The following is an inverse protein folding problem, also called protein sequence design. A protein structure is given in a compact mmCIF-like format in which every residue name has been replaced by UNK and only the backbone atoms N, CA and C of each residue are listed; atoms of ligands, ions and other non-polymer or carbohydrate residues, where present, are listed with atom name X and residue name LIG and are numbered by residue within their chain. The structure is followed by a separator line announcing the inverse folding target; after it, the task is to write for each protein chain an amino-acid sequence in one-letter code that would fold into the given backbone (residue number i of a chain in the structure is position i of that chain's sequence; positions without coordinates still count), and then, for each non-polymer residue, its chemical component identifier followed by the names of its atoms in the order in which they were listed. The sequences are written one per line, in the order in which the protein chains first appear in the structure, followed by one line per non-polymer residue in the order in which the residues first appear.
data_IF_585470081866
#
_entry.id   IF_585470081866
#
_cell.length_a   1.000
_cell.length_b   1.000
_cell.length_c   1.000
_cell.angle_alpha   90.00
_cell.angle_beta   90.00
_cell.angle_gamma   90.00
#
_symmetry.space_group_name_H-M   'P 1'
#
loop_
_entity.id
_entity.type
_entity.pdbx_description
1 polymer ?
#
# COMPACT_ATOMS: atom_id res chain seq x y z
N UNK A 1 -13.23 -16.04 -12.51
CA UNK A 1 -12.53 -15.62 -11.38
C UNK A 1 -11.88 -14.12 -10.92
N UNK A 2 -12.09 -13.48 -10.21
CA UNK A 2 -11.61 -11.82 -10.46
C UNK A 2 -10.88 -12.05 -8.93
N UNK A 3 -9.74 -11.24 -8.99
CA UNK A 3 -8.55 -10.97 -7.66
C UNK A 3 -9.75 -10.01 -6.68
N UNK A 4 -8.96 -10.70 -5.51
CA UNK A 4 -9.68 -9.96 -4.29
C UNK A 4 -9.64 -8.49 -3.50
N UNK A 5 -8.13 -8.87 -4.00
CA UNK A 5 -6.94 -6.77 -3.69
C UNK A 5 -6.03 -7.31 -5.11
N UNK A 6 -5.99 -5.57 -5.48
CA UNK A 6 -5.48 -5.32 -6.34
C UNK A 6 -4.31 -4.20 -5.81
N UNK A 7 -2.86 -4.42 -6.29
CA UNK A 7 -2.04 -3.68 -5.61
C UNK A 7 -1.36 -2.98 -6.49
N UNK A 8 -1.86 -1.46 -7.23
CA UNK A 8 -0.90 -1.08 -8.25
C UNK A 8 0.01 -0.38 -7.49
N UNK A 9 1.38 -0.13 -8.34
CA UNK A 9 2.26 0.53 -8.53
C UNK A 9 2.96 1.41 -9.11
N UNK A 10 3.46 2.38 -9.19
CA UNK A 10 3.57 3.24 -10.24
C UNK A 10 2.42 3.79 -10.94
N UNK A 11 1.43 4.17 -10.35
CA UNK A 11 0.20 4.53 -10.53
C UNK A 11 0.27 6.14 -11.08
N UNK A 12 1.06 6.73 -10.48
CA UNK A 12 1.54 8.12 -10.86
C UNK A 12 0.48 9.42 -10.74
N UNK A 13 -0.26 9.06 -9.60
CA UNK A 13 -0.74 10.58 -9.35
C UNK A 13 -0.76 10.81 -7.66
N UNK A 14 -1.01 11.82 -7.74
CA UNK A 14 -0.79 12.48 -6.78
C UNK A 14 -2.16 12.17 -5.97
N UNK A 15 -2.53 13.06 -4.26
CA UNK A 15 -3.12 12.51 -3.47
C UNK A 15 -4.98 12.54 -4.14
N UNK A 16 -4.47 14.00 -4.55
CA UNK A 16 -6.18 14.44 -4.93
C UNK A 16 -6.58 13.73 -6.02
N UNK A 17 -5.45 13.33 -7.20
CA UNK A 17 -6.15 12.97 -8.34
C UNK A 17 -6.51 11.46 -7.46
N UNK A 18 -5.80 10.91 -6.81
CA UNK A 18 -6.02 9.60 -6.34
C UNK A 18 -7.46 9.20 -5.57
N UNK A 19 -7.53 10.02 -4.88
CA UNK A 19 -9.10 10.14 -4.73
C UNK A 19 -10.07 9.89 -5.23
N UNK A 20 -10.05 10.55 -6.67
CA UNK A 20 -11.09 10.49 -7.42
C UNK A 20 -10.95 9.35 -8.87
N UNK A 21 -9.59 8.65 -8.69
CA UNK A 21 -9.43 7.17 -9.68
C UNK A 21 -10.69 6.61 -9.32
N UNK A 22 -11.32 5.41 -10.21
CA UNK A 22 -12.00 4.65 -10.13
C UNK A 22 -11.74 3.26 -11.08
N UNK A 23 -11.80 2.54 -9.99
CA UNK A 23 -11.37 0.72 -10.39
C UNK A 23 -12.53 0.44 -10.31
N UNK A 24 -13.14 0.09 -11.02
CA UNK A 24 -14.82 -0.84 -11.39
C UNK A 24 -14.86 -2.11 -10.76
N UNK A 25 -15.88 -1.84 -9.43
CA UNK A 25 -16.06 -3.13 -8.79
C UNK A 25 -14.76 -3.48 -7.85
N UNK A 26 -14.14 -2.17 -7.45
CA UNK A 26 -13.13 -2.16 -6.03
C UNK A 26 -12.93 -0.79 -5.45
N UNK A 27 -13.01 -0.95 -4.14
CA UNK A 27 -12.82 0.26 -3.79
C UNK A 27 -10.89 0.73 -3.15
N UNK A 28 -10.72 1.90 -3.63
CA UNK A 28 -9.58 2.47 -2.97
C UNK A 28 -9.06 2.51 -1.30
N UNK A 29 -8.45 1.68 -0.93
CA UNK A 29 -8.28 1.56 0.59
C UNK A 29 -7.31 2.56 0.97
N UNK A 30 -6.07 2.53 0.27
CA UNK A 30 -4.91 3.14 1.03
C UNK A 30 -4.29 3.26 -0.10
N UNK A 31 -3.08 4.62 -0.48
CA UNK A 31 -2.30 4.79 -1.63
C UNK A 31 -0.86 5.68 -0.74
N UNK A 32 0.08 5.53 -1.10
CA UNK A 32 1.04 6.04 -1.16
C UNK A 32 1.39 7.07 -1.80
N UNK A 33 1.29 8.14 -2.23
CA UNK A 33 1.36 9.20 -3.53
C UNK A 33 2.74 9.65 -3.21
N UNK A 34 3.82 10.05 -4.13
CA UNK A 34 5.10 11.17 -4.24
C UNK A 34 4.21 12.85 -3.84
N UNK A 35 4.98 13.66 -3.38
CA UNK A 35 4.33 15.04 -2.71
C UNK A 35 5.68 15.71 -3.99
N UNK A 36 6.93 15.31 -3.45
CA UNK A 36 8.50 15.94 -4.35
C UNK A 36 8.35 15.27 -6.05
N UNK A 37 8.16 13.86 -6.03
CA UNK A 37 8.66 13.66 -7.51
C UNK A 37 7.26 13.52 -8.36
N UNK A 38 7.58 13.54 -9.32
CA UNK A 38 6.62 13.04 -10.39
C UNK A 38 6.74 11.34 -10.53
N UNK A 39 5.80 11.03 -11.02
CA UNK A 39 5.29 9.20 -11.15
C UNK A 39 5.59 8.38 -9.86
N UNK A 40 5.74 7.09 -9.35
CA UNK A 40 5.93 6.03 -8.59
C UNK A 40 4.40 6.26 -7.68
N UNK A 41 4.83 6.15 -6.37
CA UNK A 41 3.19 5.74 -6.12
C UNK A 41 2.89 4.07 -6.09
N UNK A 42 2.36 3.92 -4.61
CA UNK A 42 1.99 2.36 -4.69
C UNK A 42 0.40 2.32 -4.10
N UNK A 43 -0.79 2.25 -4.34
CA UNK A 43 -1.94 1.72 -4.71
C UNK A 43 -2.88 0.89 -3.94
N UNK A 44 -3.73 0.88 -2.74
CA UNK A 44 -4.34 -0.87 -2.41
C UNK A 44 -5.54 -0.66 -2.53
N UNK A 45 -6.42 -1.68 -4.05
CA UNK A 45 -7.46 -1.63 -3.83
C UNK A 45 -8.10 -3.22 -3.32
N UNK A 46 -9.35 -2.75 -2.83
CA UNK A 46 -9.98 -4.18 -2.34
C UNK A 46 -11.15 -4.42 -3.77
N UNK A 47 -12.02 -5.63 -3.37
CA UNK A 47 -13.36 -5.99 -4.10
C UNK A 47 -14.52 -4.96 -2.82
N UNK A 48 -15.06 -4.82 -3.56
CA UNK A 48 -16.20 -3.12 -2.41
C UNK A 48 -17.12 -4.34 -1.44
N UNK A 49 -16.91 -5.39 -1.56
CA UNK A 49 -17.87 -6.42 -0.57
C UNK A 49 -16.80 -6.58 0.45
N UNK A 50 -15.49 -6.35 0.35
CA UNK A 50 -14.52 -6.97 1.18
C UNK A 50 -14.51 -5.06 2.17
N UNK A 51 -14.08 -4.26 1.97
CA UNK A 51 -14.45 -2.91 2.17
C UNK A 51 -14.28 -3.24 3.80
N UNK A 52 -15.11 -3.48 4.43
CA UNK A 52 -15.67 -3.50 5.81
C UNK A 52 -15.10 -4.18 6.87
N UNK A 53 -14.15 -5.35 5.57
CA UNK A 53 -12.98 -6.03 6.57
C UNK A 53 -11.99 -5.62 6.55
N UNK A 54 -11.67 -4.74 5.84
CA UNK A 54 -9.98 -4.34 5.40
C UNK A 54 -9.61 -3.10 6.17
N UNK A 55 -8.79 -3.07 7.34
CA UNK A 55 -8.26 -1.87 7.65
C UNK A 55 -6.92 -1.15 7.26
N UNK A 56 -6.73 0.18 6.95
CA UNK A 56 -5.14 0.70 7.01
C UNK A 56 -4.26 0.59 8.29
N UNK A 57 -3.18 0.08 7.57
CA UNK A 57 -1.98 0.12 8.39
C UNK A 57 -1.03 1.18 8.33
N UNK A 58 -0.65 1.90 9.08
CA UNK A 58 -0.33 3.36 8.38
C UNK A 58 1.40 2.85 8.44
N UNK A 59 1.74 2.97 7.21
CA UNK A 59 3.16 2.65 6.68
C UNK A 59 3.65 3.87 5.80
N UNK A 60 2.77 5.04 5.96
CA UNK A 60 3.29 6.44 4.92
C UNK A 60 4.56 6.43 5.39
N UNK A 61 4.64 7.33 6.64
CA UNK A 61 5.99 7.91 7.29
C UNK A 61 7.28 6.95 7.09
N UNK A 62 7.19 5.35 6.98
CA UNK A 62 8.25 5.09 6.36
C UNK A 62 8.40 4.82 5.14
N UNK A 63 7.64 5.53 4.24
CA UNK A 63 7.79 5.11 2.62
C UNK A 63 8.75 6.55 2.07
N UNK A 64 9.54 6.19 1.42
CA UNK A 64 10.79 7.18 1.10
C UNK A 64 10.67 7.18 -0.53
N UNK A 65 10.16 8.41 -0.71
CA UNK A 65 10.35 8.94 -2.40
C UNK A 65 11.43 8.47 -3.56
N UNK A 66 11.44 7.70 -4.44
CA UNK A 66 12.60 7.27 -5.29
C UNK A 66 13.14 6.51 -4.19
N UNK A 67 13.38 5.70 -3.37
CA UNK A 67 13.91 4.39 -2.76
C UNK A 67 12.87 3.43 -2.53
N UNK A 68 11.95 3.96 -1.80
CA UNK A 68 10.93 2.49 -1.61
C UNK A 68 9.48 2.82 -0.58
N UNK A 69 8.58 3.06 -1.82
CA UNK A 69 7.46 3.64 -1.39
C UNK A 69 6.18 1.80 -0.72
N UNK A 70 5.88 2.03 -0.07
CA UNK A 70 5.12 1.01 0.71
C UNK A 70 3.73 1.79 1.23
N UNK A 71 2.33 0.14 0.83
CA UNK A 71 1.26 0.73 1.01
C UNK A 71 0.15 -0.51 1.63
N UNK A 72 0.49 -0.69 3.04
CA UNK A 72 -0.17 -1.87 3.96
C UNK A 72 -2.11 -2.02 4.06
N UNK A 73 -2.48 -3.03 3.81
CA UNK A 73 -3.93 -2.86 4.32
C UNK A 73 -3.32 -4.48 5.49
N UNK A 74 -4.99 -4.72 6.25
CA UNK A 74 -4.80 -5.41 6.79
C UNK A 74 -6.29 -5.71 6.84
N UNK A 75 -6.64 -7.49 6.50
CA UNK A 75 -8.12 -8.23 5.94
C UNK A 75 -8.45 -8.93 7.25
N UNK A 76 -9.08 -8.45 7.89
CA UNK A 76 -9.93 -9.30 9.23
C UNK A 76 -10.42 -10.85 8.75
N UNK A 77 -9.86 -12.04 8.69
CA UNK A 77 -10.25 -13.09 8.47
C UNK A 77 -10.56 -13.80 9.59
N UNK A 78 -11.75 -15.11 9.58
CA UNK A 78 -12.16 -15.50 10.74
C UNK A 78 -11.19 -16.12 11.75
N UNK A 79 -9.66 -16.42 11.67
CA UNK A 79 -9.10 -17.27 12.27
C UNK A 79 -7.84 -16.54 12.67
N UNK A 80 -7.16 -15.52 11.57
CA UNK A 80 -6.41 -14.61 11.42
C UNK A 80 -6.20 -13.59 10.57
N UNK A 81 -5.95 -12.42 11.01
CA UNK A 81 -5.95 -11.01 10.19
C UNK A 81 -4.75 -11.75 9.00
N UNK A 82 -5.46 -11.43 7.70
CA UNK A 82 -4.32 -11.39 6.88
C UNK A 82 -3.69 -10.12 6.46
N UNK A 83 -2.48 -9.89 6.34
CA UNK A 83 -1.88 -8.52 6.02
C UNK A 83 -1.17 -8.71 4.72
N UNK A 84 -1.20 -7.66 3.78
CA UNK A 84 -0.97 -7.37 2.48
C UNK A 84 -0.22 -6.04 2.13
N UNK A 85 1.20 -6.24 2.23
CA UNK A 85 2.07 -5.42 1.67
C UNK A 85 2.56 -4.87 0.35
N UNK A 86 1.66 -3.88 -0.65
CA UNK A 86 2.59 -3.17 -1.35
C UNK A 86 3.36 -2.83 -1.18
N UNK A 87 4.81 -2.95 -2.72
CA UNK A 87 6.22 -2.48 -2.56
C UNK A 87 6.32 -1.74 -4.12
N UNK A 88 6.70 -0.78 -3.92
CA UNK A 88 7.78 -0.32 -5.58
C UNK A 88 8.67 0.35 -4.83
N UNK A 89 9.73 -0.39 -4.90
CA UNK A 89 11.37 -0.33 -4.85
C UNK A 89 12.08 0.06 -5.92
N UNK A 90 12.54 1.84 -6.00
CA UNK A 90 13.05 2.76 -6.71
C UNK A 90 14.19 3.02 -6.74
N UNK A 91 15.18 2.35 -7.99
CA UNK A 91 16.75 3.28 -8.16
C UNK A 91 17.54 1.97 -7.79
N UNK A 92 19.19 2.18 -7.86
CA UNK A 92 20.25 1.09 -7.64
C UNK A 92 20.34 0.89 -6.33
N UNK A 93 19.66 1.68 -4.87
CA UNK A 93 20.46 1.33 -3.96
C UNK A 93 18.95 0.11 -3.24
N UNK A 94 19.73 -1.04 -3.42
CA UNK A 94 18.76 -2.20 -3.09
C UNK A 94 18.97 -2.70 -1.41
N UNK A 95 20.02 -2.14 -0.75
CA UNK A 95 20.02 -2.33 0.56
C UNK A 95 18.96 -1.07 1.27
N UNK A 96 19.22 0.51 0.59
CA UNK A 96 17.84 1.06 1.38
C UNK A 96 16.71 0.65 1.15
N UNK A 97 16.28 0.35 0.11
CA UNK A 97 15.56 -0.32 -0.14
C UNK A 97 14.39 -1.76 1.13
N UNK A 98 15.72 -2.37 1.34
CA UNK A 98 15.45 -3.56 1.98
C UNK A 98 15.42 -3.34 3.69
N UNK A 99 15.90 -1.90 4.17
CA UNK A 99 16.21 -1.41 5.28
C UNK A 99 14.53 -1.33 5.50
N UNK A 100 13.71 -0.05 4.48
CA UNK A 100 12.69 0.04 4.34
C UNK A 100 11.58 -0.75 4.97
N UNK A 101 11.77 -1.66 3.47
CA UNK A 101 10.83 -3.12 3.90
C UNK A 101 10.93 -3.61 5.29
N UNK A 102 12.18 -3.73 5.49
CA UNK A 102 12.20 -4.81 6.99
C UNK A 102 11.73 -3.93 8.00
N UNK A 103 11.45 -2.72 8.34
CA UNK A 103 11.07 -1.58 8.85
C UNK A 103 9.64 -1.59 9.01
N UNK A 104 9.02 -1.41 7.76
CA UNK A 104 7.51 -1.82 7.66
C UNK A 104 6.73 -2.96 8.42
N UNK A 105 7.75 -4.42 8.19
CA UNK A 105 7.57 -5.48 9.20
C UNK A 105 7.92 -5.11 10.20
N UNK A 106 8.57 -4.64 10.89
CA UNK A 106 8.48 -4.30 12.37
C UNK A 106 7.74 -3.42 12.66
N UNK A 107 6.97 -2.72 12.42
CA UNK A 107 5.89 -1.79 12.48
C UNK A 107 4.79 -2.70 12.28
N UNK A 108 4.56 -3.11 12.01
CA UNK A 108 3.56 -4.10 11.58
C UNK A 108 3.00 -4.81 12.87
N UNK A 109 4.52 -5.43 13.22
CA UNK A 109 4.30 -6.24 14.34
C UNK A 109 3.87 -5.71 15.91
N UNK A 110 4.50 -4.20 16.07
CA UNK A 110 4.37 -3.36 16.99
C UNK A 110 2.84 -3.13 17.20
N UNK A 111 2.24 -2.76 16.14
CA UNK A 111 0.88 -2.57 15.72
C UNK A 111 0.05 -4.20 16.47
N UNK A 112 -0.46 -4.69 17.40
CA UNK A 112 -0.91 -5.78 17.98
C UNK A 112 -1.71 -6.14 17.16
N UNK A 113 -1.55 -7.67 16.60
CA UNK A 113 -2.26 -8.40 15.94
C UNK A 113 -3.73 -8.80 16.26
#
# INVERSE_FOLDING_TARGET
MKPDVVILTEHGHNKETMLNTRLIGYSLVTAYCRVLHRKGGVAVYTKEKLESKVEVVNTQNISVEMICEVATVKIKLSKSPLLITGVYRTGNNVEAGLEIISEVLQQIKAEKL
#
